data_IF_902018583618
#
_entry.id   IF_902018583618
#
_cell.length_a   1.000
_cell.length_b   1.000
_cell.length_c   1.000
_cell.angle_alpha   90.00
_cell.angle_beta   90.00
_cell.angle_gamma   90.00
#
_symmetry.space_group_name_H-M   'P 1'
#
loop_
_entity.id
_entity.type
_entity.pdbx_description
1 polymer ?
#
# COMPACT_ATOMS: atom_id res chain seq x y z
N UNK A 1 59.62 36.17 13.45
CA UNK A 1 58.83 36.91 13.39
C UNK A 1 57.79 36.08 12.49
N UNK A 2 56.55 35.10 13.44
CA UNK A 2 55.70 34.56 12.90
C UNK A 2 54.31 35.50 12.78
N UNK A 3 54.02 35.00 12.16
CA UNK A 3 52.49 36.31 11.79
C UNK A 3 51.49 34.78 12.23
N UNK A 4 50.69 35.21 12.70
CA UNK A 4 49.33 34.68 13.26
C UNK A 4 48.61 34.19 12.14
N UNK A 5 48.24 33.42 11.86
CA UNK A 5 46.82 32.65 10.62
C UNK A 5 45.54 32.38 11.68
N UNK A 6 44.99 33.44 10.52
CA UNK A 6 43.01 34.24 11.29
C UNK A 6 42.64 32.62 10.71
N UNK A 7 42.22 31.44 11.83
CA UNK A 7 41.12 30.62 11.49
C UNK A 7 39.88 31.01 10.72
N UNK A 8 39.79 30.63 9.51
CA UNK A 8 38.12 30.91 8.88
C UNK A 8 37.04 29.79 9.31
N UNK A 9 35.83 31.23 10.11
CA UNK A 9 35.33 30.06 11.27
C UNK A 9 34.01 29.62 10.32
N UNK A 10 34.31 29.39 9.04
CA UNK A 10 32.91 29.29 8.18
C UNK A 10 32.91 27.61 7.65
N UNK A 11 33.93 26.81 8.06
CA UNK A 11 33.83 25.88 6.84
C UNK A 11 32.72 24.60 7.70
N UNK A 12 32.81 24.71 9.02
CA UNK A 12 32.47 23.68 9.63
C UNK A 12 30.64 23.57 9.67
N UNK A 13 30.62 24.67 9.97
CA UNK A 13 28.60 25.13 10.00
C UNK A 13 28.15 24.77 8.88
N UNK A 14 28.85 25.15 7.80
CA UNK A 14 28.47 24.56 6.50
C UNK A 14 28.32 23.03 5.79
N UNK A 15 29.39 22.66 6.13
CA UNK A 15 29.70 20.85 6.54
C UNK A 15 28.60 20.64 7.34
N UNK A 16 28.26 20.93 8.04
CA UNK A 16 27.26 20.25 9.77
C UNK A 16 25.71 20.36 9.06
N UNK A 17 25.62 21.53 7.99
CA UNK A 17 24.80 21.69 7.18
C UNK A 17 23.91 20.88 6.20
N UNK A 18 25.39 20.01 5.50
CA UNK A 18 25.07 19.34 4.61
C UNK A 18 25.05 18.27 5.35
N UNK A 19 25.27 17.51 5.99
CA UNK A 19 25.55 16.49 6.62
C UNK A 19 23.70 16.20 7.16
N UNK A 20 23.08 16.92 7.84
CA UNK A 20 22.01 17.36 8.30
C UNK A 20 20.95 16.79 7.17
N UNK A 21 20.97 17.80 5.79
CA UNK A 21 20.07 17.82 4.55
C UNK A 21 20.00 16.40 4.35
N UNK A 22 21.67 15.65 4.06
CA UNK A 22 21.71 14.17 3.94
C UNK A 22 20.86 13.07 5.14
N UNK A 23 21.16 13.48 6.07
CA UNK A 23 20.19 12.63 7.15
C UNK A 23 18.79 12.55 7.00
N UNK A 24 18.09 13.94 6.98
CA UNK A 24 16.89 13.67 7.04
C UNK A 24 16.39 13.90 5.58
N UNK A 25 16.93 13.72 4.54
CA UNK A 25 16.54 12.83 3.05
C UNK A 25 16.68 11.32 3.20
N UNK A 26 17.53 11.01 4.35
CA UNK A 26 17.41 9.48 4.28
C UNK A 26 16.29 8.75 4.81
N UNK A 27 16.13 10.05 5.98
CA UNK A 27 15.04 9.31 6.78
C UNK A 27 13.81 9.88 6.29
N UNK A 28 13.47 10.63 5.80
CA UNK A 28 12.27 10.85 4.37
C UNK A 28 12.20 9.78 3.83
N UNK A 29 13.33 8.97 3.12
CA UNK A 29 12.85 7.74 2.42
C UNK A 29 12.77 6.69 2.61
N UNK A 30 13.15 6.63 4.33
CA UNK A 30 12.92 5.43 5.13
C UNK A 30 11.21 5.65 5.80
N UNK A 31 10.92 6.75 5.84
CA UNK A 31 9.42 6.86 6.33
C UNK A 31 8.81 6.47 5.08
N UNK A 32 8.82 6.78 4.37
CA UNK A 32 8.16 7.00 2.94
C UNK A 32 7.97 5.92 2.51
N UNK A 33 8.96 4.69 3.09
CA UNK A 33 9.03 3.14 2.55
C UNK A 33 8.20 2.50 4.02
N UNK A 34 7.71 2.77 4.96
CA UNK A 34 7.50 2.15 6.24
C UNK A 34 6.27 2.40 5.58
N UNK A 35 5.84 3.85 5.29
CA UNK A 35 4.12 4.04 4.88
C UNK A 35 3.47 3.33 3.43
N UNK A 36 4.95 2.91 2.95
CA UNK A 36 4.28 2.15 1.22
C UNK A 36 4.23 0.96 1.94
N UNK A 37 4.96 0.28 3.44
CA UNK A 37 4.61 -0.97 3.99
C UNK A 37 3.29 -1.31 4.39
N UNK A 38 2.72 -0.10 4.69
CA UNK A 38 1.54 0.32 5.62
C UNK A 38 0.46 -0.22 4.31
N UNK A 39 0.38 0.55 3.29
CA UNK A 39 -0.49 0.66 2.20
C UNK A 39 -0.39 -0.95 1.84
N UNK A 40 0.65 -2.05 1.63
CA UNK A 40 0.70 -3.08 1.20
C UNK A 40 -0.01 -4.11 1.71
N UNK A 41 0.22 -4.04 3.02
CA UNK A 41 -0.22 -4.51 4.27
C UNK A 41 -2.05 -4.42 4.67
N UNK A 42 -2.29 -3.51 4.41
CA UNK A 42 -4.03 -2.76 4.50
C UNK A 42 -4.46 -3.47 3.42
N UNK A 43 -4.13 -2.82 2.70
CA UNK A 43 -4.68 -3.42 0.61
C UNK A 43 -4.90 -5.37 0.48
N UNK A 44 -3.99 -5.84 1.60
CA UNK A 44 -4.40 -7.60 1.43
C UNK A 44 -5.64 -7.66 2.43
N UNK A 45 -5.48 -6.84 3.37
CA UNK A 45 -6.68 -7.03 4.84
C UNK A 45 -7.74 -6.84 3.77
N UNK A 46 -8.35 -5.58 3.16
CA UNK A 46 -9.37 -5.09 2.70
C UNK A 46 -9.73 -5.91 1.05
N UNK A 47 -8.83 -6.40 0.56
CA UNK A 47 -9.30 -7.58 -0.70
C UNK A 47 -9.83 -8.71 0.36
N UNK A 48 -8.97 -9.39 0.75
CA UNK A 48 -9.56 -10.37 2.16
C UNK A 48 -11.30 -10.60 2.35
N UNK A 49 -11.67 -9.18 2.88
CA UNK A 49 -12.26 -8.57 3.54
C UNK A 49 -13.92 -8.57 2.48
N UNK A 50 -13.42 -7.86 1.43
CA UNK A 50 -14.11 -7.70 0.61
C UNK A 50 -14.47 -9.19 -0.66
N UNK A 51 -13.65 -9.70 -0.52
CA UNK A 51 -13.71 -11.14 -1.20
C UNK A 51 -14.98 -12.27 -0.11
N UNK A 52 -14.75 -11.97 1.16
CA UNK A 52 -15.56 -12.68 2.27
C UNK A 52 -16.74 -12.66 2.23
N UNK A 53 -17.45 -10.64 2.18
CA UNK A 53 -18.35 -9.90 1.84
C UNK A 53 -19.20 -10.87 0.45
N UNK A 54 -18.43 -10.55 -0.70
CA UNK A 54 -18.77 -10.53 -1.68
C UNK A 54 -19.68 -11.96 -2.24
N UNK A 55 -18.68 -13.44 -1.45
CA UNK A 55 -19.24 -14.84 -1.34
C UNK A 55 -20.31 -14.74 -0.43
N UNK A 56 -20.58 -14.39 0.42
CA UNK A 56 -21.22 -14.08 1.40
C UNK A 56 -22.41 -13.91 0.82
N UNK A 57 -22.78 -12.76 0.36
CA UNK A 57 -23.39 -12.11 -0.94
C UNK A 57 -24.36 -13.08 -1.39
N UNK A 58 -23.48 -13.28 -2.51
CA UNK A 58 -23.63 -14.66 -3.33
C UNK A 58 -23.83 -16.06 -2.76
N UNK A 59 -23.96 -16.19 -1.85
CA UNK A 59 -24.62 -17.21 -1.17
C UNK A 59 -26.22 -17.02 -1.08
N UNK A 60 -26.42 -16.11 -0.34
CA UNK A 60 -27.73 -15.31 0.02
C UNK A 60 -28.65 -14.67 -1.67
N UNK A 61 -27.87 -15.34 -2.60
CA UNK A 61 -28.47 -14.69 -3.93
C UNK A 61 -28.96 -13.05 -4.22
N UNK A 62 -27.63 -12.31 -3.32
CA UNK A 62 -27.78 -10.99 -3.40
C UNK A 62 -26.47 -10.87 -4.43
N UNK A 63 -26.21 -9.31 -4.54
CA UNK A 63 -25.16 -8.97 -5.52
C UNK A 63 -23.51 -8.64 -4.81
N UNK A 64 -22.82 -9.58 -5.29
CA UNK A 64 -21.41 -9.79 -4.75
C UNK A 64 -20.61 -8.73 -5.30
N UNK A 65 -20.57 -8.15 -6.23
CA UNK A 65 -19.78 -7.01 -6.48
C UNK A 65 -19.97 -5.37 -5.66
N UNK A 66 -21.47 -5.55 -5.79
CA UNK A 66 -22.39 -4.02 -4.21
C UNK A 66 -21.35 -4.72 -3.29
N UNK A 67 -21.80 -5.65 -2.31
CA UNK A 67 -21.05 -6.05 -1.48
C UNK A 67 -19.75 -6.28 -0.70
N UNK A 68 -19.26 -6.67 -1.82
CA UNK A 68 -17.48 -6.24 -2.10
C UNK A 68 -17.13 -4.68 -1.89
N UNK A 69 -17.69 -3.81 -3.05
CA UNK A 69 -17.23 -2.42 -2.42
C UNK A 69 -17.47 -1.65 -1.51
N UNK A 70 -18.52 -2.28 -1.13
CA UNK A 70 -18.50 -1.30 0.31
C UNK A 70 -17.51 -1.62 1.56
N UNK A 71 -16.78 -2.51 1.01
CA UNK A 71 -15.71 -2.88 2.33
C UNK A 71 -14.51 -2.56 1.63
N UNK A 72 -14.82 -1.51 0.04
CA UNK A 72 -12.98 -0.95 -0.43
C UNK A 72 -13.48 0.32 0.03
N UNK A 73 -12.07 0.73 0.95
CA UNK A 73 -12.34 2.43 1.20
C UNK A 73 -11.82 3.16 -0.77
N UNK A 74 -12.62 4.22 -0.45
CA UNK A 74 -12.35 5.37 -1.85
C UNK A 74 -10.95 5.64 -1.83
N UNK A 75 -9.63 5.37 -0.88
CA UNK A 75 -9.08 5.45 -1.79
C UNK A 75 -7.92 4.08 -2.55
N UNK A 76 -8.84 3.14 -2.09
CA UNK A 76 -8.19 1.75 -2.77
C UNK A 76 -8.63 1.71 -3.92
N UNK A 77 -7.71 1.29 -4.71
CA UNK A 77 -8.34 1.49 -6.90
C UNK A 77 -8.79 -0.20 -6.83
N UNK A 78 -9.74 -0.10 -7.05
CA UNK A 78 -10.23 -1.95 -7.47
C UNK A 78 -9.68 -2.13 -9.36
N UNK A 79 -9.16 -3.19 -9.52
CA UNK A 79 -8.59 -3.78 -10.48
C UNK A 79 -9.54 -4.54 -10.71
N UNK A 80 -10.01 -5.45 -10.37
CA UNK A 80 -11.39 -6.56 -11.13
C UNK A 80 -12.02 -6.87 -9.68
N UNK A 81 -13.61 -7.53 -9.90
CA UNK A 81 -14.14 -8.26 -8.68
C UNK A 81 -14.48 -9.56 -9.91
N UNK A 82 -14.58 -10.28 -9.33
CA UNK A 82 -14.86 -11.74 -10.13
C UNK A 82 -15.44 -12.75 -9.46
N UNK A 83 -16.91 -12.94 -9.88
CA UNK A 83 -17.86 -14.00 -8.60
C UNK A 83 -18.04 -14.97 -9.73
N UNK A 84 -17.73 -16.20 -9.11
CA UNK A 84 -17.93 -17.79 -10.07
C UNK A 84 -18.96 -18.62 -9.13
N UNK A 85 -19.10 -19.45 -9.33
CA UNK A 85 -20.33 -20.84 -9.01
C UNK A 85 -18.73 -21.89 -8.68
N UNK A 86 -18.72 -22.45 -7.96
CA UNK A 86 -17.89 -23.48 -7.84
C UNK A 86 -18.32 -24.74 -6.83
N UNK A 87 -17.76 -26.10 -7.46
CA UNK A 87 -18.12 -27.10 -6.88
C UNK A 87 -18.41 -27.22 -5.31
N UNK A 88 -19.06 -27.43 -4.80
CA UNK A 88 -19.30 -26.71 -2.84
C UNK A 88 -18.71 -25.35 -2.35
N UNK A 89 -19.59 -24.79 -3.36
CA UNK A 89 -19.98 -23.21 -3.03
C UNK A 89 -19.90 -22.12 -3.54
N UNK A 90 -19.98 -20.76 -3.44
CA UNK A 90 -19.77 -19.88 -4.16
C UNK A 90 -18.58 -19.44 -3.72
N UNK A 91 -18.00 -18.65 -5.05
CA UNK A 91 -16.10 -18.17 -4.87
C UNK A 91 -16.56 -16.77 -5.64
N UNK A 92 -15.72 -15.82 -4.65
CA UNK A 92 -15.39 -14.09 -5.06
C UNK A 92 -14.04 -14.13 -5.01
N UNK A 93 -13.27 -13.29 -6.04
CA UNK A 93 -11.96 -12.81 -6.00
C UNK A 93 -12.29 -11.45 -6.41
N UNK A 94 -11.39 -10.93 -5.24
CA UNK A 94 -11.21 -9.47 -5.49
C UNK A 94 -9.36 -8.97 -5.75
N UNK A 95 -9.35 -8.11 -6.82
CA UNK A 95 -8.18 -8.10 -7.25
C UNK A 95 -7.85 -6.44 -6.58
N UNK A 96 -7.20 -5.58 -5.62
CA UNK A 96 -7.12 -4.49 -5.44
C UNK A 96 -5.83 -3.84 -5.88
N UNK A 97 -5.61 -2.44 -6.54
CA UNK A 97 -4.19 -2.19 -6.83
C UNK A 97 -3.64 -1.09 -5.24
N UNK A 98 -2.52 -1.60 -5.31
CA UNK A 98 -1.43 -1.05 -4.10
C UNK A 98 -1.30 0.40 -4.31
N UNK A 99 -1.86 1.62 -4.31
CA UNK A 99 -0.90 3.13 -4.35
C UNK A 99 0.53 3.19 -4.03
N UNK A 100 1.11 3.87 -5.14
CA UNK A 100 2.41 4.44 -5.11
C UNK A 100 2.73 5.58 -4.17
N UNK A 101 3.55 5.76 -3.22
CA UNK A 101 3.71 6.45 -2.65
C UNK A 101 4.83 6.66 -3.27
N UNK A 102 6.03 6.49 -3.48
CA UNK A 102 7.53 6.58 -3.86
C UNK A 102 7.80 6.33 -5.67
N UNK A 103 7.31 7.32 -6.60
CA UNK A 103 7.26 6.94 -8.09
C UNK A 103 8.69 7.24 -8.44
N UNK A 104 9.06 6.17 -9.01
CA UNK A 104 10.50 6.20 -9.13
C UNK A 104 11.44 5.00 -8.57
N UNK A 105 11.39 4.85 -7.20
CA UNK A 105 12.10 3.70 -6.56
C UNK A 105 11.33 2.57 -6.05
N UNK A 106 9.35 2.75 -6.02
CA UNK A 106 8.81 1.40 -5.96
C UNK A 106 8.16 1.62 -7.29
N UNK A 107 8.73 0.97 -8.54
CA UNK A 107 8.11 1.12 -10.06
C UNK A 107 7.13 -0.50 -10.75
N UNK A 108 6.22 -0.93 -9.68
CA UNK A 108 5.79 -2.46 -9.55
C UNK A 108 4.33 -2.17 -9.21
N UNK A 109 3.40 -1.61 -9.99
CA UNK A 109 2.22 -1.98 -9.73
C UNK A 109 2.02 -3.46 -9.08
N UNK A 110 1.69 -3.30 -7.89
CA UNK A 110 1.26 -4.55 -7.22
C UNK A 110 -0.34 -4.53 -7.35
N UNK A 111 -0.68 -5.61 -7.43
CA UNK A 111 -2.21 -6.30 -7.68
C UNK A 111 -2.14 -7.08 -6.81
N UNK A 112 -2.83 -6.83 -5.73
CA UNK A 112 -2.97 -8.05 -4.68
C UNK A 112 -4.40 -8.70 -5.22
N UNK A 113 -4.36 -10.12 -5.58
CA UNK A 113 -5.59 -10.76 -5.34
C UNK A 113 -6.16 -11.80 -4.03
N UNK A 114 -7.03 -12.19 -3.52
CA UNK A 114 -7.75 -12.71 -2.64
C UNK A 114 -8.86 -13.15 -2.81
N UNK A 115 -9.05 -14.49 -2.82
CA UNK A 115 -10.20 -15.49 -3.14
C UNK A 115 -10.97 -15.58 -1.68
N UNK A 116 -11.79 -15.95 -1.87
CA UNK A 116 -12.83 -16.62 -0.59
C UNK A 116 -14.28 -17.68 -1.74
N UNK A 117 -14.17 -18.38 -0.31
CA UNK A 117 -15.31 -19.52 -1.06
C UNK A 117 -16.25 -19.69 0.51
N UNK A 118 -17.47 -19.65 -0.22
CA UNK A 118 -18.38 -20.04 1.05
C UNK A 118 -19.36 -21.18 0.43
N UNK A 119 -19.63 -21.96 1.38
CA UNK A 119 -20.53 -23.51 1.12
C UNK A 119 -22.30 -23.02 0.75
N UNK A 120 -22.83 -23.94 0.22
CA UNK A 120 -24.45 -23.63 -0.13
C UNK A 120 -25.14 -24.22 1.44
N UNK A 121 -25.48 -23.36 2.06
CA UNK A 121 -26.48 -23.63 2.70
C UNK A 121 -27.84 -24.19 2.48
#
# INVERSE_FOLDING_TARGET
>A
MRTPRTAVPGRDAGQASIELVGVVTILLVVTLLCVQGLFVAQVGAVAQQAARDGARAQTLGADPDAAARRQIPGWATVESIASSSVPGGERVSVQLRVPIVLPGITSSSFVISRDAVLPRG
#
